data_IF_595149724502
#
_entry.id   IF_595149724502
#
_cell.length_a   1.000
_cell.length_b   1.000
_cell.length_c   1.000
_cell.angle_alpha   90.00
_cell.angle_beta   90.00
_cell.angle_gamma   90.00
#
_symmetry.space_group_name_H-M   'P 1'
#
loop_
_entity.id
_entity.type
_entity.pdbx_description
1 polymer ?
#
# COMPACT_ATOMS: atom_id res chain seq x y z
N UNK A 1 28.63 81.84 -39.93
CA UNK A 1 29.50 80.37 -40.22
C UNK A 1 29.22 79.95 -38.05
N UNK A 2 28.32 78.86 -38.27
CA UNK A 2 28.22 78.90 -36.93
C UNK A 2 28.76 76.84 -37.21
N UNK A 3 29.79 76.83 -36.59
CA UNK A 3 30.45 74.95 -36.00
C UNK A 3 29.53 74.25 -35.50
N UNK A 4 28.54 73.59 -35.81
CA UNK A 4 28.16 72.34 -35.52
C UNK A 4 29.10 71.38 -34.58
N UNK A 5 28.90 71.51 -33.46
CA UNK A 5 29.93 70.54 -32.54
C UNK A 5 28.97 69.28 -32.19
N UNK A 6 29.44 68.29 -32.84
CA UNK A 6 28.99 66.68 -32.75
C UNK A 6 29.86 65.58 -31.45
N UNK A 7 29.19 65.84 -30.44
CA UNK A 7 28.99 65.75 -29.05
C UNK A 7 28.91 64.30 -29.80
N UNK A 8 30.00 62.91 -29.44
CA UNK A 8 29.27 61.64 -29.46
C UNK A 8 29.39 61.60 -28.15
N UNK A 9 28.74 60.88 -27.55
CA UNK A 9 27.55 60.46 -26.60
C UNK A 9 28.44 58.54 -26.39
N UNK A 10 29.73 58.71 -25.68
CA UNK A 10 30.13 57.57 -25.53
C UNK A 10 29.08 57.19 -24.76
N UNK A 11 28.63 55.99 -24.46
CA UNK A 11 27.87 55.21 -23.50
C UNK A 11 28.62 54.36 -23.12
N UNK A 12 28.98 53.81 -21.91
CA UNK A 12 29.65 53.24 -21.27
C UNK A 12 29.15 51.55 -21.27
N UNK A 13 29.47 51.04 -21.72
CA UNK A 13 28.81 49.43 -22.21
C UNK A 13 29.80 48.85 -20.91
N UNK A 14 28.63 48.60 -20.04
CA UNK A 14 28.87 47.70 -18.59
C UNK A 14 29.11 46.33 -19.14
N UNK A 15 30.49 45.42 -19.74
CA UNK A 15 30.82 44.50 -20.07
C UNK A 15 30.75 43.77 -18.62
N UNK A 16 29.38 43.25 -18.22
CA UNK A 16 29.40 42.26 -17.52
C UNK A 16 30.06 41.05 -17.40
N UNK A 17 31.40 40.81 -16.62
CA UNK A 17 32.10 39.65 -16.97
C UNK A 17 31.16 38.56 -16.68
N UNK A 18 31.95 38.04 -18.21
CA UNK A 18 31.13 36.63 -18.35
C UNK A 18 31.94 35.16 -16.99
N UNK A 19 30.80 34.61 -16.40
CA UNK A 19 31.43 33.57 -15.68
C UNK A 19 30.43 32.31 -15.39
N UNK A 20 31.14 31.36 -15.40
CA UNK A 20 30.46 29.80 -15.02
C UNK A 20 30.95 29.72 -13.12
N UNK A 21 29.75 29.00 -12.87
CA UNK A 21 30.10 28.72 -11.17
C UNK A 21 29.25 27.81 -11.00
N UNK A 22 29.94 26.59 -9.96
CA UNK A 22 29.93 25.20 -9.37
C UNK A 22 30.05 25.33 -7.60
N UNK A 23 28.99 24.55 -7.60
CA UNK A 23 29.18 24.27 -5.59
C UNK A 23 28.58 23.51 -5.63
N UNK A 24 29.00 23.10 -4.16
CA UNK A 24 27.95 21.96 -3.62
C UNK A 24 28.82 20.80 -2.78
N UNK A 25 28.36 20.01 -2.51
CA UNK A 25 28.09 18.40 -2.19
C UNK A 25 27.35 17.73 -2.15
N UNK A 26 27.53 16.69 -3.06
CA UNK A 26 26.26 16.12 -3.85
C UNK A 26 26.31 14.26 -3.18
N UNK A 27 25.40 13.45 -2.65
CA UNK A 27 25.53 12.30 -2.25
C UNK A 27 24.90 11.42 -3.36
N UNK A 28 25.85 10.81 -4.24
CA UNK A 28 25.44 9.55 -4.91
C UNK A 28 24.78 8.00 -4.44
N UNK A 29 23.99 8.12 -4.36
CA UNK A 29 23.99 6.09 -3.45
C UNK A 29 23.90 4.93 -4.62
N UNK A 30 24.57 3.99 -3.92
CA UNK A 30 25.04 3.43 -5.19
C UNK A 30 23.95 2.72 -5.65
N UNK A 31 22.40 2.61 -5.04
CA UNK A 31 21.16 2.46 -5.99
C UNK A 31 20.68 3.63 -7.53
N UNK A 32 21.19 4.89 -7.34
CA UNK A 32 21.17 5.62 -8.16
C UNK A 32 22.18 5.67 -9.65
N UNK A 33 22.03 5.73 -10.39
CA UNK A 33 22.59 6.46 -11.43
C UNK A 33 23.34 7.55 -12.11
N UNK A 34 23.13 8.79 -11.06
CA UNK A 34 23.36 9.79 -11.25
C UNK A 34 22.97 11.00 -10.38
N UNK A 35 23.40 11.93 -10.07
CA UNK A 35 23.29 12.85 -9.36
C UNK A 35 23.17 14.20 -9.63
N UNK A 36 22.17 15.48 -9.56
CA UNK A 36 22.63 16.13 -10.54
C UNK A 36 23.22 17.83 -10.29
N UNK A 37 23.76 18.13 -10.40
CA UNK A 37 24.91 19.43 -10.14
C UNK A 37 24.44 20.73 -10.65
N UNK A 38 24.34 21.54 -9.62
CA UNK A 38 23.58 22.99 -10.42
C UNK A 38 24.86 23.99 -11.15
N UNK A 39 25.11 24.19 -12.09
CA UNK A 39 25.81 25.32 -12.90
C UNK A 39 25.40 26.40 -13.12
N UNK A 40 25.66 27.50 -12.67
CA UNK A 40 25.01 28.69 -12.59
C UNK A 40 26.06 29.00 -13.92
N UNK A 41 25.29 30.41 -14.92
CA UNK A 41 26.31 31.20 -15.70
C UNK A 41 25.69 32.79 -15.96
N UNK A 42 27.28 33.41 -15.94
CA UNK A 42 26.58 35.05 -16.12
C UNK A 42 26.84 35.12 -17.39
N UNK A 43 26.17 35.46 -18.39
CA UNK A 43 26.87 36.28 -19.92
C UNK A 43 25.12 35.74 -20.58
N UNK A 44 25.88 35.94 -22.28
CA UNK A 44 24.70 35.99 -22.99
C UNK A 44 24.79 33.87 -23.32
N UNK A 45 23.74 33.57 -23.52
CA UNK A 45 23.55 31.96 -24.25
C UNK A 45 23.46 32.05 -25.59
N UNK A 46 24.29 30.94 -26.36
CA UNK A 46 24.16 29.77 -25.71
C UNK A 46 25.67 29.38 -25.08
N UNK A 47 25.82 28.58 -23.95
CA UNK A 47 26.83 28.92 -23.17
C UNK A 47 27.29 27.40 -23.40
N UNK A 48 29.00 27.35 -23.13
CA UNK A 48 29.69 26.09 -23.97
C UNK A 48 31.44 25.93 -21.96
N UNK A 49 30.97 24.84 -21.81
CA UNK A 49 32.18 24.52 -20.66
C UNK A 49 32.64 23.23 -21.14
N UNK A 50 34.18 23.28 -20.65
CA UNK A 50 34.65 21.87 -19.86
C UNK A 50 34.62 21.73 -18.50
N UNK A 51 34.74 20.65 -18.08
CA UNK A 51 34.45 20.13 -16.83
C UNK A 51 35.41 18.91 -16.42
N UNK A 52 35.92 18.96 -14.97
CA UNK A 52 36.78 18.16 -15.03
C UNK A 52 36.29 17.25 -13.60
N UNK A 53 36.84 15.94 -13.79
CA UNK A 53 36.45 15.16 -12.47
C UNK A 53 37.96 14.91 -11.83
N UNK A 54 38.72 15.26 -10.69
CA UNK A 54 39.55 15.25 -10.27
C UNK A 54 40.76 15.49 -11.36
N UNK A 55 40.32 16.59 -11.86
CA UNK A 55 41.42 17.08 -12.67
C UNK A 55 41.82 16.29 -13.77
N UNK A 56 40.45 15.55 -14.80
CA UNK A 56 40.52 14.93 -15.68
C UNK A 56 39.54 15.53 -16.30
N UNK A 57 39.81 16.35 -17.42
CA UNK A 57 39.13 16.78 -18.14
C UNK A 57 38.08 15.74 -19.07
N UNK A 58 36.79 16.05 -18.86
CA UNK A 58 35.43 15.41 -19.63
C UNK A 58 35.41 15.97 -21.08
N UNK A 59 34.38 15.25 -21.46
CA UNK A 59 33.56 15.79 -22.81
C UNK A 59 32.98 17.54 -22.57
N UNK A 60 33.34 18.01 -23.68
CA UNK A 60 32.94 19.50 -23.80
C UNK A 60 31.18 19.82 -23.88
N UNK A 61 30.39 20.47 -22.76
CA UNK A 61 28.96 20.57 -23.10
C UNK A 61 29.14 21.46 -24.02
N UNK A 62 28.06 21.84 -25.13
CA UNK A 62 27.78 22.99 -26.42
C UNK A 62 26.64 23.46 -26.03
N UNK A 63 26.45 24.45 -26.59
CA UNK A 63 24.96 25.06 -27.33
C UNK A 63 23.96 25.04 -26.11
N UNK A 64 24.56 25.46 -24.51
CA UNK A 64 23.76 25.42 -23.75
C UNK A 64 23.01 26.74 -23.39
N UNK A 65 21.80 26.65 -23.36
CA UNK A 65 21.19 27.75 -23.35
C UNK A 65 19.50 27.81 -21.54
N UNK A 66 20.21 26.82 -21.19
CA UNK A 66 19.50 26.55 -19.96
C UNK A 66 20.07 27.18 -18.89
N UNK A 67 19.58 28.13 -17.76
CA UNK A 67 20.44 28.47 -16.46
C UNK A 67 19.50 28.85 -15.35
N UNK A 68 19.46 28.15 -14.31
CA UNK A 68 20.77 26.99 -14.49
C UNK A 68 20.97 25.89 -14.98
N UNK A 69 22.39 24.86 -15.31
CA UNK A 69 22.31 23.98 -16.19
C UNK A 69 22.54 22.82 -14.73
N UNK A 70 21.90 21.42 -15.29
CA UNK A 70 21.71 20.66 -14.24
C UNK A 70 22.91 19.48 -14.64
N UNK A 71 23.91 19.68 -14.19
CA UNK A 71 25.21 18.37 -14.87
C UNK A 71 24.61 17.14 -14.62
N UNK A 72 24.43 16.16 -15.44
CA UNK A 72 24.60 15.02 -14.40
C UNK A 72 26.17 13.87 -14.32
N UNK A 73 25.92 13.81 -12.70
CA UNK A 73 27.00 13.17 -12.59
C UNK A 73 26.92 11.83 -12.06
N UNK A 74 27.92 10.81 -12.66
CA UNK A 74 27.58 9.41 -12.13
C UNK A 74 28.49 8.88 -11.75
N UNK A 75 29.67 9.47 -11.43
CA UNK A 75 30.52 8.76 -10.75
C UNK A 75 31.49 9.47 -9.72
N UNK A 76 31.92 9.23 -8.40
CA UNK A 76 32.59 10.21 -7.16
C UNK A 76 33.67 10.67 -7.68
N UNK A 77 34.13 11.99 -7.23
CA UNK A 77 34.61 13.16 -7.08
C UNK A 77 35.08 14.89 -7.38
N UNK A 78 35.69 15.26 -7.56
CA UNK A 78 35.52 16.63 -7.35
C UNK A 78 35.41 17.20 -9.35
N UNK A 79 34.32 17.78 -8.90
CA UNK A 79 33.71 18.24 -10.23
C UNK A 79 34.34 19.92 -9.94
N UNK A 80 35.44 20.48 -11.31
CA UNK A 80 35.06 21.80 -11.63
C UNK A 80 35.17 22.11 -13.01
N UNK A 81 35.30 23.28 -13.23
CA UNK A 81 34.58 23.89 -14.74
C UNK A 81 36.34 24.07 -15.32
N UNK A 82 36.63 23.77 -16.51
CA UNK A 82 38.14 23.77 -16.33
C UNK A 82 38.47 25.05 -18.17
N UNK A 83 37.39 25.25 -18.24
CA UNK A 83 36.82 25.83 -19.53
C UNK A 83 35.76 26.53 -19.69
N UNK A 84 35.44 27.76 -20.08
CA UNK A 84 34.03 28.52 -20.29
C UNK A 84 33.97 29.58 -21.38
N UNK A 85 32.99 29.97 -22.03
CA UNK A 85 32.88 31.06 -23.24
C UNK A 85 31.00 30.85 -22.87
N UNK A 86 30.42 32.35 -23.40
CA UNK A 86 29.17 32.30 -23.98
C UNK A 86 29.30 32.55 -25.46
N UNK A 87 28.59 33.21 -25.60
CA UNK A 87 27.93 33.37 -27.16
C UNK A 87 28.75 34.67 -27.63
N UNK A 88 29.32 35.39 -26.73
CA UNK A 88 30.39 36.91 -27.11
C UNK A 88 31.81 36.33 -26.92
N UNK A 89 32.13 35.64 -26.18
CA UNK A 89 33.50 35.64 -25.55
C UNK A 89 34.36 34.49 -24.34
N UNK A 90 35.26 33.93 -23.93
CA UNK A 90 35.76 33.34 -22.95
C UNK A 90 35.44 34.24 -22.15
N UNK A 91 35.01 33.49 -21.07
CA UNK A 91 34.99 33.79 -19.54
C UNK A 91 35.00 33.25 -18.54
N UNK A 92 35.67 34.02 -17.30
CA UNK A 92 35.81 33.53 -16.00
C UNK A 92 35.27 32.20 -15.39
N UNK A 93 35.69 31.10 -14.80
CA UNK A 93 34.91 29.89 -14.17
C UNK A 93 35.71 29.83 -12.45
N UNK A 94 34.84 29.81 -11.82
CA UNK A 94 34.84 29.71 -10.73
C UNK A 94 34.04 28.16 -9.89
N UNK A 95 34.99 27.84 -8.71
CA UNK A 95 34.44 26.68 -7.38
C UNK A 95 34.33 25.24 -8.17
N UNK A 96 34.11 24.49 -6.91
CA UNK A 96 33.97 22.98 -7.18
C UNK A 96 32.94 22.31 -6.42
N UNK A 97 32.25 21.26 -7.05
CA UNK A 97 31.20 20.74 -6.57
C UNK A 97 31.92 18.60 -6.04
N UNK A 98 31.63 18.42 -4.90
CA UNK A 98 32.04 17.05 -4.38
C UNK A 98 31.16 16.18 -4.69
N UNK A 99 31.52 15.17 -4.91
CA UNK A 99 30.16 13.83 -5.27
C UNK A 99 30.78 12.83 -4.18
N UNK A 100 30.16 12.66 -3.36
CA UNK A 100 30.57 11.17 -2.00
C UNK A 100 29.22 10.08 -2.67
N UNK A 101 30.13 8.89 -3.26
CA UNK A 101 29.58 7.54 -3.48
C UNK A 101 29.23 7.34 -1.67
N UNK A 102 27.98 6.81 -2.08
CA UNK A 102 28.04 6.13 -0.15
C UNK A 102 27.16 4.94 -1.19
N UNK A 103 27.48 3.47 0.32
CA UNK A 103 26.84 2.51 0.12
C UNK A 103 25.04 2.91 0.88
N UNK A 104 23.79 2.67 0.10
CA UNK A 104 22.53 2.68 0.72
C UNK A 104 22.60 1.33 1.14
N UNK A 105 21.43 1.54 2.21
CA UNK A 105 20.76 0.72 3.06
C UNK A 105 20.39 -0.22 2.32
N UNK A 106 20.07 -1.89 2.92
CA UNK A 106 19.25 -2.88 2.38
C UNK A 106 17.78 -2.84 3.00
N UNK A 107 16.63 -2.93 2.26
CA UNK A 107 15.22 -3.22 2.79
C UNK A 107 15.16 -4.87 2.62
N UNK A 108 15.09 -5.22 4.18
CA UNK A 108 14.09 -6.67 4.11
C UNK A 108 13.55 -6.54 4.97
N UNK A 109 11.66 -7.23 4.67
CA UNK A 109 11.16 -7.45 5.38
C UNK A 109 10.97 -8.78 5.87
N UNK A 110 10.98 -8.88 7.31
CA UNK A 110 10.45 -10.12 7.92
C UNK A 110 9.16 -10.30 8.55
N UNK A 111 8.42 -11.76 7.82
CA UNK A 111 6.63 -11.85 7.92
C UNK A 111 6.81 -13.23 8.71
N UNK A 112 6.30 -13.50 9.21
CA UNK A 112 5.58 -14.83 9.64
C UNK A 112 5.06 -15.61 8.69
N UNK A 113 3.99 -15.01 8.24
CA UNK A 113 3.58 -15.43 6.60
C UNK A 113 2.47 -15.00 5.58
N UNK A 114 2.72 -15.56 4.38
CA UNK A 114 2.69 -15.07 3.41
C UNK A 114 1.27 -14.98 2.85
N UNK A 115 -0.10 -15.90 4.14
CA UNK A 115 -1.04 -16.25 3.58
C UNK A 115 -2.22 -15.77 4.69
N UNK A 116 -3.41 -14.98 4.58
CA UNK A 116 -3.87 -15.30 6.13
C UNK A 116 -5.35 -15.46 5.58
N UNK A 117 -6.07 -15.52 6.44
CA UNK A 117 -7.49 -16.34 6.39
C UNK A 117 -8.37 -14.76 6.86
N UNK A 118 -9.45 -14.83 6.14
CA UNK A 118 -10.82 -13.43 6.17
C UNK A 118 -10.97 -13.26 7.75
N UNK A 119 -10.96 -14.54 8.78
CA UNK A 119 -11.08 -14.70 9.87
C UNK A 119 -9.99 -13.58 11.02
N UNK A 120 -9.33 -13.89 10.38
CA UNK A 120 -7.79 -13.37 10.98
C UNK A 120 -6.88 -12.24 10.19
N UNK A 121 -7.10 -11.47 9.62
CA UNK A 121 -6.51 -10.69 8.56
C UNK A 121 -5.40 -9.94 9.19
N UNK A 122 -4.72 -10.31 10.03
CA UNK A 122 -3.46 -9.47 11.27
C UNK A 122 -2.05 -10.42 10.44
N UNK A 123 -0.92 -9.11 10.71
CA UNK A 123 -0.07 -10.15 10.50
C UNK A 123 0.81 -9.13 11.61
N UNK A 124 2.42 -8.97 11.82
CA UNK A 124 3.41 -9.03 12.38
C UNK A 124 4.68 -9.05 11.09
N UNK A 125 4.82 -7.56 11.36
CA UNK A 125 6.48 -7.13 10.34
C UNK A 125 7.35 -7.35 11.20
N UNK A 126 8.39 -7.57 11.09
CA UNK A 126 10.39 -7.16 11.26
C UNK A 126 10.82 -6.31 10.82
N UNK A 127 11.04 -4.88 10.39
CA UNK A 127 12.48 -5.30 9.99
C UNK A 127 13.62 -5.72 10.51
N UNK A 128 14.35 -6.41 8.84
CA UNK A 128 15.41 -6.70 9.36
C UNK A 128 16.48 -6.67 8.53
N UNK A 129 16.46 -5.06 7.72
CA UNK A 129 17.08 -4.30 6.65
C UNK A 129 18.37 -3.83 7.85
N UNK A 130 19.88 -4.10 6.44
CA UNK A 130 20.89 -3.51 6.62
C UNK A 130 21.20 -2.69 6.18
N UNK A 131 22.40 -1.88 6.97
CA UNK A 131 22.85 -0.89 6.88
C UNK A 131 23.01 0.13 7.81
N UNK A 132 23.48 1.55 7.97
CA UNK A 132 23.27 2.35 8.99
C UNK A 132 21.96 2.95 8.63
N UNK A 133 20.66 2.93 9.30
CA UNK A 133 19.15 2.78 9.24
C UNK A 133 18.93 4.36 10.20
N UNK A 134 18.80 5.39 9.47
CA UNK A 134 18.07 6.30 10.36
C UNK A 134 16.07 6.36 10.56
N UNK A 135 15.55 5.85 9.35
CA UNK A 135 14.11 5.90 9.31
C UNK A 135 13.57 5.25 8.39
N UNK A 136 12.21 4.76 9.11
CA UNK A 136 12.14 3.20 8.56
C UNK A 136 10.50 4.11 8.68
N UNK A 137 9.82 3.61 7.22
CA UNK A 137 8.35 3.72 7.10
C UNK A 137 7.44 2.36 6.54
N UNK A 138 6.48 1.97 7.04
CA UNK A 138 5.73 1.13 6.68
C UNK A 138 4.79 1.53 5.50
N UNK A 139 4.06 1.00 4.36
CA UNK A 139 2.84 1.28 3.77
C UNK A 139 2.32 0.11 3.27
N UNK A 140 0.87 -0.16 3.61
CA UNK A 140 0.79 -0.79 3.60
C UNK A 140 -0.51 -1.16 2.29
N UNK A 141 -0.66 -2.20 1.88
CA UNK A 141 -1.69 -2.17 0.44
C UNK A 141 -3.00 -1.76 0.61
N UNK A 142 -3.70 -1.73 1.58
CA UNK A 142 -4.94 -1.28 2.29
C UNK A 142 -4.59 0.70 2.81
N UNK A 143 -3.70 1.34 1.94
CA UNK A 143 -3.08 3.08 1.99
C UNK A 143 -3.08 2.86 3.74
N UNK A 144 -2.81 2.12 4.71
CA UNK A 144 -2.67 2.20 5.99
C UNK A 144 -0.87 2.52 5.84
N UNK A 145 -0.60 3.35 6.60
CA UNK A 145 1.12 3.73 7.46
C UNK A 145 1.28 3.81 8.63
N UNK A 146 2.62 2.90 8.98
CA UNK A 146 3.37 3.41 10.43
C UNK A 146 4.60 3.85 9.83
N UNK A 147 4.74 4.87 10.84
CA UNK A 147 6.51 5.10 10.54
C UNK A 147 7.41 4.68 12.06
N UNK A 148 8.67 4.35 11.41
CA UNK A 148 9.55 4.65 12.76
C UNK A 148 9.71 3.25 13.77
N UNK A 149 8.90 2.37 13.37
CA UNK A 149 8.86 1.08 14.28
C UNK A 149 9.49 0.04 13.46
N UNK A 150 10.25 -0.55 13.88
CA UNK A 150 10.97 -2.10 14.06
C UNK A 150 10.12 -2.90 14.02
N UNK A 151 9.27 -3.20 14.60
CA UNK A 151 8.39 -4.25 14.73
C UNK A 151 6.81 -3.31 14.51
N UNK A 152 5.89 -4.00 13.50
CA UNK A 152 4.12 -3.43 13.45
C UNK A 152 3.32 -4.31 13.61
N UNK A 153 2.18 -4.34 13.70
CA UNK A 153 0.94 -5.19 14.33
C UNK A 153 0.14 -4.48 13.19
N UNK A 154 -0.29 -4.90 11.76
CA UNK A 154 -1.42 -4.64 10.69
C UNK A 154 -2.89 -5.50 10.87
N UNK A 155 -3.11 -4.86 11.15
CA UNK A 155 -5.36 -5.65 10.37
C UNK A 155 -5.50 -4.60 9.60
N UNK A 156 -5.62 -5.79 8.14
CA UNK A 156 -6.55 -5.53 7.09
C UNK A 156 -7.50 -5.24 7.33
N UNK A 157 -8.17 -4.22 6.19
CA UNK A 157 -9.55 -4.07 6.09
C UNK A 157 -10.49 -4.86 6.25
N UNK A 158 -11.60 -4.97 6.61
CA UNK A 158 -12.55 -5.58 7.25
C UNK A 158 -14.16 -5.07 7.14
N UNK A 159 -14.96 -5.34 6.87
CA UNK A 159 -15.97 -5.22 6.69
C UNK A 159 -17.01 -5.17 8.12
N UNK A 160 -17.64 -4.96 8.10
CA UNK A 160 -18.44 -4.05 9.65
C UNK A 160 -18.49 -5.68 10.49
N UNK A 161 -18.79 -6.76 10.44
CA UNK A 161 -18.01 -7.85 11.07
C UNK A 161 -17.23 -7.99 11.42
N UNK A 162 -15.88 -7.09 11.51
CA UNK A 162 -14.62 -7.84 11.52
C UNK A 162 -14.12 -8.85 10.52
N UNK A 163 -14.73 -9.25 9.55
CA UNK A 163 -14.27 -10.40 8.47
C UNK A 163 -13.35 -9.08 7.51
N UNK A 164 -12.23 -10.16 7.43
CA UNK A 164 -10.93 -9.67 6.39
C UNK A 164 -11.56 -9.55 4.61
N UNK A 165 -11.69 -8.44 3.85
CA UNK A 165 -11.42 -8.56 2.56
C UNK A 165 -10.46 -9.22 1.78
N UNK A 166 -11.18 -10.74 0.83
CA UNK A 166 -10.26 -11.26 -0.04
C UNK A 166 -9.73 -10.54 -0.77
N UNK A 167 -8.13 -10.37 -0.71
CA UNK A 167 -7.14 -9.83 -2.05
C UNK A 167 -5.83 -9.65 -1.54
N UNK A 168 -5.16 -9.03 -2.44
CA UNK A 168 -3.95 -9.33 -2.55
C UNK A 168 -3.33 -8.06 -1.86
N UNK A 169 -2.84 -8.12 -1.02
CA UNK A 169 -2.55 -6.57 -0.92
C UNK A 169 -0.71 -6.65 -1.18
N UNK A 170 -0.26 -5.38 -1.08
CA UNK A 170 1.32 -5.42 -1.48
C UNK A 170 1.76 -4.44 -0.38
N UNK A 171 2.82 -4.55 0.82
CA UNK A 171 2.99 -4.31 1.36
C UNK A 171 4.75 -3.74 1.43
N UNK A 172 5.09 -2.21 1.71
CA UNK A 172 5.92 -1.96 1.30
C UNK A 172 7.03 -1.45 2.67
N UNK A 173 8.68 -1.72 2.84
CA UNK A 173 9.08 -1.27 3.55
C UNK A 173 10.09 -0.53 2.92
N UNK A 174 10.26 1.05 3.35
CA UNK A 174 11.17 2.19 2.82
C UNK A 174 12.17 2.11 4.20
N UNK A 175 13.25 1.80 3.79
CA UNK A 175 14.45 2.38 4.94
C UNK A 175 15.40 3.54 4.28
N UNK A 176 15.38 4.31 4.99
CA UNK A 176 16.36 5.74 4.73
C UNK A 176 17.76 5.79 5.81
N UNK A 177 18.76 5.87 4.96
CA UNK A 177 20.31 5.90 5.69
C UNK A 177 20.03 7.68 6.69
N UNK A 178 21.24 8.05 7.29
CA UNK A 178 21.68 9.31 7.72
C UNK A 178 22.36 10.63 6.68
N UNK A 179 22.14 9.72 5.32
CA UNK A 179 22.57 10.83 4.13
C UNK A 179 21.36 10.41 3.41
N UNK A 180 20.26 10.23 3.40
CA UNK A 180 19.51 10.40 2.61
C UNK A 180 18.93 8.89 1.71
N UNK A 181 20.33 8.09 1.40
CA UNK A 181 20.28 6.96 0.54
C UNK A 181 18.82 6.08 1.01
N UNK A 182 18.21 5.52 0.41
CA UNK A 182 17.18 4.64 0.83
C UNK A 182 17.12 3.51 -0.11
N UNK A 183 16.63 2.27 0.36
CA UNK A 183 16.01 1.29 -0.36
C UNK A 183 14.54 0.95 0.17
N UNK A 184 13.59 0.05 -0.89
CA UNK A 184 12.39 -0.13 -0.65
C UNK A 184 12.22 -1.83 -0.86
N UNK A 185 11.49 -2.40 0.14
CA UNK A 185 11.23 -3.99 -0.05
C UNK A 185 10.08 -3.79 -0.20
N UNK A 186 9.35 -4.71 -1.05
CA UNK A 186 8.37 -5.50 -1.41
C UNK A 186 7.53 -6.92 -0.86
N UNK A 187 6.13 -6.93 -0.14
CA UNK A 187 5.88 -7.97 0.44
C UNK A 187 4.65 -7.91 0.21
N UNK A 188 4.16 -9.59 -0.09
CA UNK A 188 2.67 -9.05 -0.80
C UNK A 188 1.79 -10.77 -0.19
N UNK A 189 0.61 -10.06 0.34
CA UNK A 189 0.24 -10.98 1.65
C UNK A 189 -1.31 -11.47 0.88
N UNK A 190 -1.88 -12.43 0.99
CA UNK A 190 -2.87 -13.13 0.32
C UNK A 190 -4.04 -13.46 1.46
N UNK A 191 -5.18 -12.58 1.66
CA UNK A 191 -6.21 -12.79 2.10
C UNK A 191 -6.78 -13.73 1.72
N UNK A 192 -7.01 -14.87 1.96
CA UNK A 192 -7.85 -15.96 1.47
C UNK A 192 -9.35 -15.98 2.68
N UNK A 193 -10.51 -16.26 1.51
CA UNK A 193 -11.53 -16.25 1.49
C UNK A 193 -11.90 -17.58 2.25
N UNK A 194 -12.74 -17.77 3.73
CA UNK A 194 -13.39 -19.36 4.10
C UNK A 194 -14.47 -19.34 4.51
N UNK A 195 -15.07 -20.48 4.33
CA UNK A 195 -16.49 -20.75 4.92
C UNK A 195 -16.55 -20.59 6.50
N UNK A 196 -17.60 -19.73 6.65
CA UNK A 196 -17.62 -20.60 8.45
C UNK A 196 -18.98 -20.42 8.35
N UNK A 197 -19.26 -20.75 9.37
CA UNK A 197 -21.33 -21.47 9.78
C UNK A 197 -21.35 -21.74 11.14
N UNK A 198 -21.64 -20.74 12.13
CA UNK A 198 -22.69 -20.63 13.12
C UNK A 198 -23.95 -21.28 13.36
N UNK A 199 -24.33 -22.72 13.80
CA UNK A 199 -25.70 -23.02 14.21
C UNK A 199 -25.73 -22.80 15.63
N UNK A 200 -26.33 -22.46 16.32
CA UNK A 200 -27.12 -22.31 17.29
C UNK A 200 -27.65 -23.59 18.02
N UNK A 201 -27.97 -24.06 19.12
CA UNK A 201 -28.52 -25.73 19.50
C UNK A 201 -29.22 -25.51 19.91
N UNK A 202 -29.55 -24.42 20.68
CA UNK A 202 -31.28 -24.28 20.89
C UNK A 202 -31.97 -22.76 20.67
N UNK A 203 -33.42 -22.51 20.43
CA UNK A 203 -34.04 -21.52 20.77
C UNK A 203 -35.28 -21.48 21.51
N UNK A 204 -35.92 -20.30 21.79
CA UNK A 204 -37.13 -20.33 22.51
C UNK A 204 -38.33 -18.87 21.77
N UNK A 205 -39.44 -19.25 21.12
CA UNK A 205 -40.46 -18.87 20.67
C UNK A 205 -41.19 -18.32 21.48
N UNK A 206 -41.04 -17.38 22.55
CA UNK A 206 -41.82 -17.10 23.45
C UNK A 206 -42.72 -15.56 23.10
N UNK A 207 -42.10 -15.06 22.01
CA UNK A 207 -43.15 -13.52 22.11
C UNK A 207 -42.70 -12.81 22.47
N UNK A 208 -41.68 -12.70 23.63
CA UNK A 208 -41.32 -11.44 24.56
C UNK A 208 -41.21 -10.55 23.64
N UNK A 209 -41.07 -10.37 22.73
CA UNK A 209 -39.81 -9.16 21.65
C UNK A 209 -38.45 -8.35 22.17
N UNK A 210 -38.29 -9.07 23.78
CA UNK A 210 -36.53 -8.38 23.91
C UNK A 210 -35.73 -9.26 23.10
N UNK A 211 -35.99 -11.17 23.01
CA UNK A 211 -34.87 -12.09 22.35
C UNK A 211 -34.96 -12.39 21.31
N UNK A 212 -33.85 -12.39 20.94
CA UNK A 212 -33.22 -12.80 19.48
C UNK A 212 -33.72 -14.43 19.33
N UNK A 213 -33.96 -14.85 20.38
CA UNK A 213 -34.17 -16.19 20.25
C UNK A 213 -35.15 -17.00 19.90
N UNK A 214 -36.38 -16.28 19.29
CA UNK A 214 -37.46 -16.81 19.02
C UNK A 214 -37.76 -17.44 17.64
N UNK A 215 -36.54 -17.63 16.77
CA UNK A 215 -36.68 -17.81 15.74
C UNK A 215 -35.18 -18.83 15.61
N UNK A 216 -34.80 -20.03 15.06
CA UNK A 216 -33.88 -20.98 15.11
C UNK A 216 -33.20 -20.64 13.72
N UNK A 217 -32.39 -19.62 13.90
CA UNK A 217 -31.33 -19.23 12.46
C UNK A 217 -29.62 -19.49 12.54
N UNK A 218 -29.15 -19.26 11.95
CA UNK A 218 -27.96 -19.74 11.77
C UNK A 218 -27.03 -18.31 11.10
N UNK A 219 -25.41 -17.88 11.10
CA UNK A 219 -24.86 -16.91 10.45
C UNK A 219 -23.56 -17.95 9.89
N UNK A 220 -23.51 -17.05 8.59
CA UNK A 220 -22.43 -18.14 7.85
C UNK A 220 -21.88 -16.47 6.69
N UNK A 221 -20.59 -17.83 5.99
CA UNK A 221 -20.21 -16.70 5.36
C UNK A 221 -19.55 -17.86 3.93
N UNK A 222 -18.81 -17.24 2.76
CA UNK A 222 -18.75 -17.70 1.53
C UNK A 222 -19.42 -19.07 1.31
N UNK A 223 -20.39 -18.86 1.67
CA UNK A 223 -21.65 -19.97 1.03
C UNK A 223 -22.53 -19.73 0.16
N UNK A 224 -22.41 -20.34 -0.87
CA UNK A 224 -23.40 -20.53 -1.92
C UNK A 224 -24.91 -20.61 -1.87
N UNK A 225 -25.56 -19.11 -2.10
CA UNK A 225 -27.30 -19.38 -1.26
C UNK A 225 -27.90 -20.31 -2.23
N UNK A 226 -28.23 -20.77 -2.95
CA UNK A 226 -28.20 -21.04 -3.95
C UNK A 226 -28.74 -23.12 -3.93
N UNK A 227 -27.19 -23.06 -3.08
CA UNK A 227 -27.10 -24.30 -2.64
C UNK A 227 -27.81 -25.87 -1.81
N UNK A 228 -28.10 -24.62 -0.60
CA UNK A 228 -28.41 -24.40 0.34
C UNK A 228 -29.64 -25.39 0.86
N UNK A 229 -29.61 -26.59 1.52
CA UNK A 229 -31.26 -27.29 2.09
C UNK A 229 -30.72 -27.47 3.43
N UNK A 230 -32.11 -26.83 4.21
CA UNK A 230 -31.99 -27.00 5.97
C UNK A 230 -33.28 -28.02 5.74
N UNK A 231 -32.54 -28.67 6.42
CA UNK A 231 -34.30 -29.82 7.38
C UNK A 231 -33.88 -30.10 9.19
N UNK A 232 -35.60 -29.80 9.36
CA UNK A 232 -35.39 -30.43 10.79
C UNK A 232 -36.23 -31.65 11.17
N UNK A 233 -36.31 -32.53 12.01
CA UNK A 233 -36.78 -33.82 12.00
C UNK A 233 -37.12 -33.90 13.47
N UNK A 234 -38.42 -34.38 14.19
CA UNK A 234 -38.78 -34.84 14.98
C UNK A 234 -38.13 -35.87 15.75
N UNK A 235 -38.07 -36.65 16.63
CA UNK A 235 -37.20 -37.87 17.43
C UNK A 235 -37.73 -39.06 16.74
N UNK A 236 -39.12 -38.93 15.52
CA UNK A 236 -40.06 -40.23 15.10
C UNK A 236 -39.19 -40.24 13.34
N UNK A 237 -38.40 -39.35 13.31
CA UNK A 237 -37.71 -39.24 12.21
C UNK A 237 -38.78 -38.21 10.82
N UNK A 238 -40.21 -37.56 11.27
CA UNK A 238 -40.70 -37.15 10.79
C UNK A 238 -40.11 -35.47 10.07
N UNK A 239 -40.35 -35.08 9.24
CA UNK A 239 -39.70 -34.04 8.72
C UNK A 239 -40.65 -32.32 9.19
N UNK A 240 -40.56 -31.72 9.98
CA UNK A 240 -41.08 -30.70 10.44
C UNK A 240 -40.90 -29.53 10.42
N UNK A 241 -39.62 -29.55 9.28
CA UNK A 241 -39.40 -27.93 8.65
C UNK A 241 -38.52 -28.14 7.30
N UNK A 242 -38.62 -27.24 6.73
CA UNK A 242 -37.32 -27.60 5.33
C UNK A 242 -37.44 -25.75 4.63
N UNK A 243 -36.28 -25.50 4.63
CA UNK A 243 -36.03 -24.46 3.70
C UNK A 243 -34.74 -24.69 2.73
N UNK A 244 -34.78 -23.96 1.59
CA UNK A 244 -33.70 -23.66 0.40
C UNK A 244 -33.26 -22.22 0.30
N UNK A 245 -34.02 -21.71 1.12
CA UNK A 245 -33.66 -20.07 1.07
C UNK A 245 -33.00 -19.36 2.15
N UNK A 246 -31.47 -19.28 1.56
CA UNK A 246 -30.51 -19.26 2.78
C UNK A 246 -30.72 -17.66 3.20
N UNK A 247 -31.02 -16.99 3.05
CA UNK A 247 -31.43 -15.32 2.77
C UNK A 247 -32.75 -15.57 4.24
N UNK A 248 -33.01 -16.46 3.92
CA UNK A 248 -34.50 -16.48 4.92
C UNK A 248 -33.65 -16.77 6.62
N UNK A 249 -33.07 -17.90 6.21
CA UNK A 249 -32.44 -18.79 7.37
C UNK A 249 -31.50 -17.65 8.10
N UNK A 250 -30.75 -16.59 7.44
CA UNK A 250 -29.79 -15.97 8.56
C UNK A 250 -30.92 -15.44 9.31
N UNK A 251 -30.16 -15.04 10.39
CA UNK A 251 -30.29 -14.42 11.84
C UNK A 251 -30.80 -12.54 11.68
N UNK A 252 -29.81 -12.19 10.70
CA UNK A 252 -30.33 -10.87 10.03
C UNK A 252 -31.53 -10.76 9.97
N UNK A 253 -32.24 -11.63 8.93
CA UNK A 253 -33.37 -11.65 8.68
C UNK A 253 -34.96 -11.04 9.44
N UNK A 254 -35.82 -10.47 9.38
CA UNK A 254 -36.69 -10.08 9.89
C UNK A 254 -37.41 -10.62 9.86
N UNK A 255 -37.84 -11.50 8.91
CA UNK A 255 -39.00 -12.52 9.13
C UNK A 255 -38.49 -14.35 9.12
N UNK A 256 -36.99 -14.61 8.92
CA UNK A 256 -36.49 -15.48 8.93
C UNK A 256 -36.16 -16.84 10.21
N UNK A 257 -35.92 -18.07 9.52
CA UNK A 257 -35.34 -18.62 10.54
C UNK A 257 -36.63 -20.03 11.16
N UNK A 258 -36.75 -20.80 11.50
CA UNK A 258 -37.68 -21.52 12.15
C UNK A 258 -38.19 -21.27 13.07
N UNK A 259 -39.81 -21.06 13.45
CA UNK A 259 -40.19 -20.43 14.71
C UNK A 259 -40.94 -21.74 15.40
N UNK A 260 -40.22 -22.84 15.22
CA UNK A 260 -40.79 -23.88 16.37
C UNK A 260 -42.78 -24.55 15.54
N UNK A 261 -42.77 -24.14 14.47
CA UNK A 261 -43.65 -24.60 13.86
C UNK A 261 -43.58 -25.91 12.95
N UNK A 262 -44.56 -26.75 13.00
CA UNK A 262 -44.88 -28.01 11.86
C UNK A 262 -44.96 -27.19 10.46
N UNK A 263 -44.02 -27.21 9.81
CA UNK A 263 -43.73 -27.27 8.37
C UNK A 263 -44.77 -25.43 7.75
N UNK A 264 -44.30 -24.52 8.57
CA UNK A 264 -44.90 -23.43 8.75
C UNK A 264 -46.48 -23.59 8.65
N UNK A 265 -47.08 -24.44 9.34
CA UNK A 265 -48.39 -24.18 9.49
C UNK A 265 -48.89 -23.49 10.93
N UNK A 266 -49.61 -22.79 11.49
CA UNK A 266 -49.95 -22.38 12.92
C UNK A 266 -50.40 -23.32 14.14
N UNK A 267 -49.41 -24.85 13.60
CA UNK A 267 -49.19 -25.46 14.64
C UNK A 267 -48.06 -25.74 15.43
N UNK A 268 -48.07 -25.17 16.96
CA UNK A 268 -47.02 -25.29 17.43
C UNK A 268 -46.74 -26.40 17.71
N UNK A 269 -45.30 -27.10 17.41
CA UNK A 269 -44.36 -27.89 18.16
C UNK A 269 -44.19 -27.74 19.20
N UNK A 270 -43.86 -29.39 20.30
CA UNK A 270 -44.00 -29.72 21.77
C UNK A 270 -42.31 -28.83 21.60
N UNK A 271 -41.41 -28.49 23.41
CA UNK A 271 -40.41 -28.33 23.82
C UNK A 271 -39.81 -30.09 23.38
N UNK A 272 -38.31 -29.59 23.28
CA UNK A 272 -37.78 -31.05 23.05
C UNK A 272 -36.74 -30.77 21.97
N UNK A 273 -35.60 -32.20 21.86
CA UNK A 273 -34.81 -32.35 20.59
C UNK A 273 -35.35 -32.32 19.17
N UNK A 274 -34.81 -31.58 18.47
CA UNK A 274 -35.06 -32.36 17.16
C UNK A 274 -33.47 -32.13 16.30
N UNK A 275 -33.70 -33.12 15.75
CA UNK A 275 -32.59 -33.20 14.61
C UNK A 275 -32.24 -32.59 13.54
N UNK A 276 -31.53 -31.89 12.99
CA UNK A 276 -31.28 -31.54 11.74
C UNK A 276 -30.15 -31.66 10.90
N UNK A 277 -30.25 -31.61 9.34
CA UNK A 277 -29.50 -31.78 8.48
C UNK A 277 -29.45 -30.68 7.55
N UNK A 278 -27.76 -30.71 7.17
CA UNK A 278 -27.70 -28.76 6.86
C UNK A 278 -26.65 -29.49 5.31
N UNK A 279 -27.02 -29.75 4.45
CA UNK A 279 -26.52 -29.65 3.00
C UNK A 279 -26.01 -28.04 2.57
N UNK A 280 -25.08 -27.64 1.97
CA UNK A 280 -24.50 -26.45 1.41
C UNK A 280 -23.37 -26.78 0.57
N UNK A 281 -22.95 -25.90 -0.43
CA UNK A 281 -21.57 -25.44 -1.16
C UNK A 281 -21.12 -24.86 -0.76
N UNK A 282 -19.59 -23.90 -0.78
CA UNK A 282 -19.18 -23.12 -0.41
C UNK A 282 -18.87 -22.53 -1.45
N UNK A 283 -18.41 -20.86 -1.97
CA UNK A 283 -17.88 -20.70 -3.13
C UNK A 283 -16.87 -21.17 -4.04
N UNK A 284 -15.95 -21.74 -3.17
CA UNK A 284 -14.97 -22.54 -4.03
C UNK A 284 -15.80 -23.80 -4.61
N UNK A 285 -16.76 -24.40 -3.75
CA UNK A 285 -17.45 -25.71 -5.08
C UNK A 285 -17.20 -26.84 -3.61
N UNK A 286 -16.78 -26.62 -3.01
CA UNK A 286 -16.79 -27.84 -1.42
C UNK A 286 -17.97 -28.17 -0.86
N UNK A 287 -18.50 -29.28 -1.23
CA UNK A 287 -19.90 -29.74 -0.40
C UNK A 287 -19.69 -30.01 0.77
N UNK A 288 -20.80 -29.41 2.18
CA UNK A 288 -21.16 -29.96 3.09
C UNK A 288 -22.34 -30.36 3.47
N UNK A 289 -22.21 -31.68 4.08
CA UNK A 289 -23.42 -32.05 4.81
C UNK A 289 -23.80 -32.15 6.61
N UNK A 290 -23.85 -31.56 7.03
CA UNK A 290 -23.86 -30.96 8.97
C UNK A 290 -25.15 -31.60 9.47
N UNK A 291 -24.76 -32.22 10.22
CA UNK A 291 -25.99 -32.96 11.08
C UNK A 291 -25.99 -32.54 12.59
N UNK A 292 -26.33 -32.02 13.29
CA UNK A 292 -27.09 -31.92 14.35
C UNK A 292 -28.31 -32.13 15.29
N UNK A 293 -28.39 -31.68 16.61
CA UNK A 293 -29.37 -31.49 17.35
C UNK A 293 -29.81 -30.01 17.31
N UNK A 294 -31.13 -29.29 17.57
CA UNK A 294 -31.74 -28.15 18.21
C UNK A 294 -32.70 -28.29 19.40
N UNK A 295 -32.57 -27.92 20.71
CA UNK A 295 -33.68 -27.86 21.95
C UNK A 295 -34.71 -26.65 21.42
N UNK A 296 -35.58 -26.97 21.63
CA UNK A 296 -37.08 -26.07 21.30
C UNK A 296 -37.66 -26.19 22.56
N UNK A 297 -37.32 -24.79 23.33
CA UNK A 297 -37.97 -24.69 24.91
C UNK A 297 -39.26 -23.82 24.24
N UNK A 298 -40.25 -23.82 25.35
CA UNK A 298 -41.44 -23.21 25.29
C UNK A 298 -41.96 -22.73 26.75
#
# INVERSE_FOLDING_TARGET
MIKKILVLLFSPFFISAQSAFISGVHTLCNNEKEVLIEIGFIGIPPFNFIYAIDNINQSVSQNIYDNPYFLPASSQGTYTITSFNDAVSVGTFDGSSEVISISSPIAIINSVADTLSVLYPNLVYTDASLGNIDSIIWIFGDDMSNNFSQTVYHVYLSDSNGIGIPAIYRDSLIVIDDNGCSDTAVHQVFIKDEYWLYIPNAFTPNLDDEDRNEKFCFEYHSIRENSLLFKVFNLQGELVFQSTDAAELRCSSIDGGWDGTYLRTNKKLSSGIYSYNLYFQEIEGWKHNNYGTITLVR
#
